data_IF_028056417039
#
_entry.id   IF_028056417039
#
_cell.length_a   1.000
_cell.length_b   1.000
_cell.length_c   1.000
_cell.angle_alpha   90.00
_cell.angle_beta   90.00
_cell.angle_gamma   90.00
#
_symmetry.space_group_name_H-M   'P 1'
#
loop_
_entity.id
_entity.type
_entity.pdbx_description
1 polymer ?
#
# COMPACT_ATOMS: atom_id res chain seq x y z
N UNK A 1 5.46 16.00 3.92
CA UNK A 1 5.57 14.70 4.75
C UNK A 1 4.28 14.09 4.30
N UNK A 2 4.27 12.77 3.78
CA UNK A 2 2.95 12.07 3.75
C UNK A 2 1.69 12.80 4.60
N UNK A 3 0.50 12.62 3.13
CA UNK A 3 -0.72 13.03 3.70
C UNK A 3 -1.72 11.42 4.23
N UNK A 4 -3.00 12.02 5.12
CA UNK A 4 -3.52 11.22 5.45
C UNK A 4 -4.03 9.82 3.66
N UNK A 5 -4.36 10.84 2.79
CA UNK A 5 -4.86 10.50 1.43
C UNK A 5 -3.43 9.09 0.63
N UNK A 6 -2.27 9.74 1.03
CA UNK A 6 -1.24 9.30 0.10
C UNK A 6 -1.45 7.76 0.98
N UNK A 7 -1.91 7.81 2.32
CA UNK A 7 -1.41 6.14 2.65
C UNK A 7 -2.79 5.14 2.52
N UNK A 8 -4.12 6.23 2.68
CA UNK A 8 -5.28 5.23 2.19
C UNK A 8 -5.20 4.78 0.93
N UNK A 9 -4.41 5.99 -0.18
CA UNK A 9 -4.35 5.86 -1.60
C UNK A 9 -3.75 4.20 -1.24
N UNK A 10 -2.79 4.44 -0.72
CA UNK A 10 -1.80 3.16 -1.07
C UNK A 10 -2.69 2.04 -0.54
N UNK A 11 -3.32 2.00 0.64
CA UNK A 11 -4.00 1.02 0.85
C UNK A 11 -5.12 0.14 -0.06
N UNK A 12 -5.78 1.28 -0.32
CA UNK A 12 -6.92 0.89 -1.66
C UNK A 12 -6.73 0.64 -2.80
N UNK A 13 -5.28 1.10 -3.56
CA UNK A 13 -4.41 0.86 -4.97
C UNK A 13 -4.22 -0.88 -4.79
N UNK A 14 -4.28 -1.24 -3.64
CA UNK A 14 -3.55 -2.83 -3.31
C UNK A 14 -5.24 -3.72 -3.28
N UNK A 15 -5.82 -3.12 -2.34
CA UNK A 15 -7.32 -3.87 -2.53
C UNK A 15 -8.26 -3.67 -3.67
N UNK A 16 -7.89 -2.73 -4.67
CA UNK A 16 -8.64 -2.49 -5.59
C UNK A 16 -7.92 -3.47 -6.73
N UNK A 17 -6.84 -3.44 -6.91
CA UNK A 17 -5.65 -4.53 -8.23
C UNK A 17 -6.18 -5.73 -7.55
N UNK A 18 -6.18 -6.35 -5.98
CA UNK A 18 -6.68 -7.70 -5.56
C UNK A 18 -5.35 -8.36 -5.11
N UNK A 19 -4.16 -7.36 -5.20
CA UNK A 19 -2.79 -7.71 -4.09
C UNK A 19 -2.68 -7.13 -2.88
N UNK A 20 -1.63 -7.33 -2.85
CA UNK A 20 -1.07 -6.87 -1.47
C UNK A 20 0.59 -6.54 -1.06
N UNK A 21 0.65 -6.46 -0.14
CA UNK A 21 2.66 -6.59 -0.10
C UNK A 21 2.83 -7.99 1.00
N UNK A 22 4.11 -8.30 0.48
CA UNK A 22 4.16 -9.24 0.90
C UNK A 22 5.62 -9.47 1.97
N UNK A 23 5.65 -9.72 2.92
CA UNK A 23 7.29 -9.97 3.88
C UNK A 23 8.02 -10.96 3.74
N UNK A 24 8.74 -10.65 2.76
CA UNK A 24 9.96 -11.80 2.83
C UNK A 24 9.49 -13.22 2.54
N UNK A 25 9.88 -14.24 3.46
CA UNK A 25 9.24 -15.65 3.54
C UNK A 25 7.69 -15.49 4.47
N UNK A 26 7.38 -14.69 4.80
CA UNK A 26 6.12 -14.79 5.49
C UNK A 26 5.00 -14.45 4.57
N UNK A 27 4.93 -14.00 3.19
CA UNK A 27 4.30 -14.00 2.64
C UNK A 27 3.01 -12.85 2.90
N UNK A 28 2.03 -12.48 2.19
CA UNK A 28 1.08 -11.48 2.56
C UNK A 28 0.65 -11.30 3.87
N UNK A 29 1.11 -11.43 4.80
CA UNK A 29 0.81 -11.32 5.98
C UNK A 29 -0.04 -9.75 6.14
N UNK A 30 -1.08 -9.79 7.29
CA UNK A 30 -1.29 -8.68 7.71
C UNK A 30 -0.59 -7.77 8.12
N UNK A 31 0.44 -7.63 9.08
CA UNK A 31 1.38 -6.61 9.42
C UNK A 31 2.18 -6.60 8.18
N UNK A 32 2.35 -6.98 7.02
CA UNK A 32 2.71 -6.32 6.26
C UNK A 32 2.28 -4.98 5.45
N UNK A 33 0.88 -4.67 5.69
CA UNK A 33 0.35 -3.58 4.90
C UNK A 33 0.75 -2.66 5.94
N UNK A 34 0.66 -2.62 6.70
CA UNK A 34 1.14 -1.18 7.82
C UNK A 34 2.43 -1.12 8.01
N UNK A 35 3.33 -2.24 8.03
CA UNK A 35 4.82 -2.09 7.64
C UNK A 35 5.43 -1.29 6.96
N UNK A 36 4.80 -1.69 5.37
CA UNK A 36 5.36 -0.90 4.06
C UNK A 36 4.91 0.02 4.17
N UNK A 37 3.44 0.65 4.66
CA UNK A 37 3.11 2.06 4.54
C UNK A 37 4.38 2.85 5.46
N UNK A 38 4.29 2.57 7.11
CA UNK A 38 5.73 3.17 8.10
C UNK A 38 7.11 3.04 7.51
N UNK A 39 7.76 2.31 6.39
CA UNK A 39 8.59 1.97 5.60
C UNK A 39 8.75 2.94 4.55
N UNK A 40 7.78 3.06 3.63
CA UNK A 40 7.79 3.63 2.19
C UNK A 40 7.49 5.19 2.83
N UNK A 41 6.03 5.67 3.54
CA UNK A 41 6.32 7.15 4.08
C UNK A 41 7.05 7.84 4.67
N UNK A 42 7.58 7.18 6.02
CA UNK A 42 8.16 7.42 7.09
C UNK A 42 9.28 7.36 7.54
N UNK A 43 10.15 6.08 6.73
CA UNK A 43 11.41 5.12 6.77
C UNK A 43 11.76 4.72 8.20
N UNK A 44 10.53 4.17 8.94
CA UNK A 44 10.17 3.54 9.80
C UNK A 44 9.39 1.76 9.69
N UNK A 45 10.95 1.30 10.00
CA UNK A 45 10.20 -0.22 10.32
C UNK A 45 9.57 -0.49 11.41
N UNK A 46 8.19 -1.15 11.81
CA UNK A 46 7.24 -1.34 12.41
C UNK A 46 8.18 -3.38 12.58
N UNK A 47 8.56 -3.22 13.92
CA UNK A 47 8.48 -4.66 14.36
C UNK A 47 7.35 -5.71 15.32
N UNK A 48 8.01 -6.89 15.46
CA UNK A 48 6.84 -7.85 15.78
C UNK A 48 5.69 -8.27 15.04
N UNK A 49 4.90 -9.48 15.54
CA UNK A 49 3.34 -10.13 15.05
C UNK A 49 2.34 -8.56 14.88
N UNK A 50 1.09 -8.77 14.63
CA UNK A 50 0.46 -7.92 14.47
C UNK A 50 -0.39 -7.08 16.00
N UNK A 51 0.18 -8.43 17.41
CA UNK A 51 -0.39 -7.70 18.50
C UNK A 51 1.06 -6.72 18.92
N UNK A 52 1.84 -7.19 18.52
CA UNK A 52 3.15 -6.28 19.17
C UNK A 52 2.82 -4.60 18.61
N UNK A 53 2.36 -4.70 17.29
CA UNK A 53 1.96 -3.19 16.82
C UNK A 53 1.97 -1.86 17.35
N UNK A 54 1.29 -2.15 18.34
CA UNK A 54 0.81 -0.53 19.42
C UNK A 54 2.18 -0.10 20.39
N UNK A 55 3.17 -1.42 20.68
CA UNK A 55 4.18 -1.12 20.92
C UNK A 55 5.14 -0.51 20.26
N UNK A 56 5.33 -1.59 19.03
CA UNK A 56 6.39 -0.82 17.84
C UNK A 56 6.25 0.52 17.88
N UNK A 57 4.58 0.65 17.55
CA UNK A 57 4.22 2.38 17.24
C UNK A 57 4.41 3.44 17.94
N UNK A 58 4.66 3.00 19.32
CA UNK A 58 5.16 3.57 20.44
C UNK A 58 6.28 4.13 20.89
N UNK A 59 7.10 2.64 20.13
CA UNK A 59 8.88 2.97 20.50
C UNK A 59 8.94 3.86 19.15
N UNK A 60 8.52 3.79 17.87
CA UNK A 60 8.56 4.64 16.67
C UNK A 60 8.21 5.81 16.99
N UNK A 61 7.34 6.64 18.11
CA UNK A 61 6.62 7.68 18.68
C UNK A 61 5.72 7.97 17.74
N UNK A 62 4.89 7.41 17.26
CA UNK A 62 3.41 7.25 16.25
C UNK A 62 2.25 7.15 17.78
N UNK A 63 1.42 7.90 17.38
CA UNK A 63 0.45 8.24 18.39
C UNK A 63 -0.34 7.00 18.54
N UNK A 64 -0.97 6.25 19.66
CA UNK A 64 -1.48 5.04 20.33
C UNK A 64 -2.82 5.46 21.09
N UNK A 65 -3.38 4.92 20.86
CA UNK A 65 -4.99 4.59 21.29
C UNK A 65 -5.50 3.12 21.94
N UNK A 66 -5.52 3.01 23.26
CA UNK A 66 -6.46 2.11 23.53
C UNK A 66 -7.60 2.25 23.13
N UNK A 67 -8.13 0.59 23.13
CA UNK A 67 -10.06 0.57 22.79
C UNK A 67 -10.10 0.54 24.16
N UNK A 68 -11.59 1.51 24.91
CA UNK A 68 -12.16 1.38 25.94
C UNK A 68 -13.33 0.92 25.93
N UNK A 69 -13.51 -0.54 26.02
CA UNK A 69 -14.79 -1.25 25.57
C UNK A 69 -15.87 -0.82 26.28
N UNK A 70 -17.16 -0.89 25.77
CA UNK A 70 -18.27 0.20 25.93
C UNK A 70 -17.93 1.15 25.79
N UNK A 71 -17.10 2.12 25.18
CA UNK A 71 -17.20 3.56 25.24
C UNK A 71 -17.51 3.56 23.62
N UNK A 72 -18.13 4.17 23.30
CA UNK A 72 -18.95 4.42 21.83
C UNK A 72 -18.33 6.05 21.42
N UNK A 73 -17.48 6.91 22.30
CA UNK A 73 -16.23 7.90 21.69
C UNK A 73 -14.64 7.12 21.41
N UNK A 74 -14.60 6.06 22.49
CA UNK A 74 -13.18 5.16 22.13
C UNK A 74 -13.57 4.56 20.46
N UNK A 75 -13.36 5.23 19.67
CA UNK A 75 -13.24 5.09 18.27
C UNK A 75 -12.15 5.33 16.81
N UNK A 76 -11.90 4.72 16.22
CA UNK A 76 -10.57 5.33 15.47
C UNK A 76 -11.54 5.87 14.27
N UNK A 77 -10.56 7.26 13.51
CA UNK A 77 -10.15 7.92 12.55
C UNK A 77 -9.86 6.89 11.17
N UNK A 78 -10.37 7.54 10.65
CA UNK A 78 -9.31 6.90 9.35
C UNK A 78 -8.22 7.28 9.39
N UNK A 79 -7.37 6.51 8.71
CA UNK A 79 -6.03 6.21 9.05
C UNK A 79 -5.24 5.43 10.04
N UNK A 80 -6.30 4.96 10.89
CA UNK A 80 -5.82 4.09 12.22
C UNK A 80 -5.46 2.90 11.81
N UNK A 81 -4.38 2.10 12.36
CA UNK A 81 -4.28 0.89 11.83
C UNK A 81 -4.73 0.12 13.51
N UNK A 82 -5.73 -0.43 13.30
CA UNK A 82 -6.09 -1.16 14.69
C UNK A 82 -5.18 -2.56 15.00
N UNK A 83 -5.39 -2.63 16.09
CA UNK A 83 -4.68 -3.60 16.32
C UNK A 83 -5.62 -4.97 17.56
N UNK A 84 -5.42 -6.24 16.83
CA UNK A 84 -6.66 -7.46 17.47
C UNK A 84 -6.25 -8.30 18.40
N UNK A 85 -6.57 -8.65 18.95
CA UNK A 85 -6.18 -10.06 20.17
C UNK A 85 -6.82 -11.14 19.49
N UNK A 86 -6.19 -11.94 18.61
CA UNK A 86 -6.96 -13.10 17.97
C UNK A 86 -7.21 -14.52 19.02
N UNK A 87 -6.54 -14.46 20.21
CA UNK A 87 -6.14 -16.03 20.76
C UNK A 87 -7.66 -16.56 20.86
N UNK A 88 -8.42 -15.78 21.81
CA UNK A 88 -10.59 -16.33 21.27
C UNK A 88 -10.97 -16.82 20.25
N UNK A 89 -10.83 -15.97 19.34
CA UNK A 89 -11.24 -15.54 18.09
C UNK A 89 -10.75 -16.21 17.09
N UNK A 90 -9.78 -16.84 16.41
CA UNK A 90 -8.58 -17.35 15.68
C UNK A 90 -7.67 -18.75 16.38
N UNK A 91 -7.59 -18.63 18.07
CA UNK A 91 -6.93 -19.69 18.91
C UNK A 91 -5.57 -19.35 18.40
N UNK A 92 -5.13 -18.27 17.97
CA UNK A 92 -3.21 -17.98 18.18
C UNK A 92 -3.05 -16.75 18.05
N UNK A 93 -1.87 -15.98 19.12
CA UNK A 93 -1.18 -15.34 20.01
C UNK A 93 -0.54 -14.18 18.98
N UNK A 94 -1.01 -14.43 17.31
CA UNK A 94 -0.02 -13.32 16.82
C UNK A 94 -0.75 -11.88 16.17
N UNK A 95 -2.11 -12.21 17.13
CA UNK A 95 -2.86 -10.93 16.44
C UNK A 95 -3.77 -11.19 15.09
N UNK A 96 -4.53 -9.36 14.82
CA UNK A 96 -4.48 -9.02 13.20
C UNK A 96 -4.57 -7.63 13.58
N UNK A 97 -4.59 -7.09 12.07
CA UNK A 97 -4.28 -5.51 11.57
C UNK A 97 -4.56 -5.65 10.50
N UNK A 98 -4.81 -4.07 10.41
CA UNK A 98 -5.38 -3.55 9.08
C UNK A 98 -5.52 -1.90 9.39
N UNK A 99 -5.83 -1.06 8.04
CA UNK A 99 -5.93 0.16 8.40
C UNK A 99 -7.59 0.45 7.86
N UNK A 100 -8.14 1.39 9.00
CA UNK A 100 -9.18 2.19 8.65
C UNK A 100 -9.42 3.22 7.94
N UNK A 101 -10.31 3.05 6.80
CA UNK A 101 -10.36 3.61 5.59
C UNK A 101 -11.46 5.05 5.99
N UNK A 102 -12.28 4.81 6.90
CA UNK A 102 -13.20 6.37 7.16
C UNK A 102 -13.34 6.37 8.83
N UNK A 103 -13.68 7.15 9.33
CA UNK A 103 -14.14 7.35 10.55
C UNK A 103 -15.08 6.19 10.69
N UNK A 104 -14.54 5.74 12.50
CA UNK A 104 -16.09 4.46 13.05
C UNK A 104 -16.93 5.55 13.18
N UNK A 105 -17.92 4.54 13.16
CA UNK A 105 -19.52 5.28 14.22
C UNK A 105 -19.18 4.60 15.69
N UNK A 106 -18.13 4.04 16.32
CA UNK A 106 -18.28 3.75 17.41
C UNK A 106 -18.33 2.24 17.13
N UNK A 107 -19.42 1.54 16.36
CA UNK A 107 -19.96 0.02 16.31
C UNK A 107 -19.16 -0.40 15.11
N UNK A 108 -19.00 -0.32 14.58
CA UNK A 108 -18.09 -1.06 13.25
C UNK A 108 -16.51 0.14 12.75
N UNK A 109 -16.18 -0.76 12.25
CA UNK A 109 -14.27 0.03 11.34
C UNK A 109 -14.92 -0.69 9.77
N UNK A 110 -15.07 0.11 8.99
CA UNK A 110 -14.33 -0.05 7.38
C UNK A 110 -13.36 -0.10 7.57
N UNK A 111 -12.55 -0.99 7.20
CA UNK A 111 -10.87 -1.40 6.93
C UNK A 111 -10.67 -1.82 6.08
N UNK A 112 -9.12 -2.06 5.21
CA UNK A 112 -8.55 -2.55 4.15
C UNK A 112 -7.23 -3.59 5.18
N UNK A 113 -7.37 -4.88 4.71
CA UNK A 113 -7.04 -5.83 5.78
C UNK A 113 -6.35 -7.23 4.31
N UNK A 114 -4.94 -7.35 5.15
CA UNK A 114 -4.27 -8.73 4.46
C UNK A 114 -4.94 -9.63 5.30
N UNK A 115 -4.85 -11.02 4.54
CA UNK A 115 -4.69 -11.93 5.07
C UNK A 115 -6.00 -12.40 6.26
N UNK A 116 -6.91 -11.91 5.10
CA UNK A 116 -8.71 -12.43 5.62
C UNK A 116 -9.65 -13.26 4.89
N UNK A 117 -8.54 -13.85 3.75
CA UNK A 117 -10.03 -14.41 2.68
C UNK A 117 -9.92 -16.11 3.16
N UNK A 118 -9.97 -16.41 4.37
CA UNK A 118 -9.60 -18.38 4.87
C UNK A 118 -8.10 -18.31 4.52
N UNK A 119 -6.97 -17.92 4.84
CA UNK A 119 -5.91 -18.27 4.73
C UNK A 119 -5.26 -17.69 6.22
N UNK A 120 -6.35 -16.79 6.88
CA UNK A 120 -5.16 -15.96 8.48
C UNK A 120 -4.44 -17.26 9.14
N UNK A 121 -4.22 -18.17 9.30
CA UNK A 121 -3.80 -18.99 10.15
C UNK A 121 -2.56 -19.44 9.02
N UNK A 122 -2.57 -19.12 7.78
CA UNK A 122 -1.83 -19.50 6.87
C UNK A 122 -0.05 -19.40 6.76
N UNK A 123 0.80 -19.38 7.41
CA UNK A 123 2.12 -19.19 7.46
C UNK A 123 2.73 -18.78 6.34
N UNK A 124 3.47 -18.05 5.54
CA UNK A 124 3.88 -18.00 4.03
C UNK A 124 3.31 -17.91 3.04
N UNK A 125 2.01 -18.15 3.16
CA UNK A 125 0.76 -17.74 2.31
C UNK A 125 0.33 -15.98 2.17
N UNK A 126 -0.19 -16.14 3.39
CA UNK A 126 -0.90 -15.01 3.95
C UNK A 126 -2.13 -14.50 2.60
N UNK A 127 -2.82 -13.74 2.28
CA UNK A 127 -3.64 -13.00 1.47
C UNK A 127 -4.07 -11.58 0.97
N UNK A 128 -4.08 -11.21 -0.36
CA UNK A 128 -4.22 -10.02 -0.64
C UNK A 128 -5.06 -9.37 -0.02
N UNK A 129 -4.58 -8.07 0.08
CA UNK A 129 -5.30 -6.62 0.80
C UNK A 129 -6.92 -7.02 0.22
N UNK A 130 -7.86 -6.46 1.20
CA UNK A 130 -9.26 -6.48 0.90
C UNK A 130 -10.03 -5.53 1.39
N UNK A 131 -11.23 -4.92 1.03
CA UNK A 131 -12.16 -3.88 1.67
C UNK A 131 -12.43 -5.08 2.75
N UNK A 132 -12.56 -4.49 4.20
CA UNK A 132 -13.83 -5.11 5.44
C UNK A 132 -14.33 -4.39 6.10
N UNK A 133 -15.46 -4.71 6.68
CA UNK A 133 -16.34 -4.15 7.92
C UNK A 133 -15.77 -5.40 8.79
N UNK A 134 -15.30 -4.31 10.05
CA UNK A 134 -15.35 -5.07 11.76
C UNK A 134 -16.31 -4.65 12.28
N UNK A 135 -16.69 -5.10 13.63
CA UNK A 135 -17.05 -4.65 14.81
C UNK A 135 -15.27 -4.36 15.94
N UNK A 136 -15.73 -4.14 17.00
CA UNK A 136 -14.57 -3.90 18.23
C UNK A 136 -14.66 -5.14 18.74
N UNK A 137 -14.63 -6.57 18.43
CA UNK A 137 -14.34 -7.48 19.28
C UNK A 137 -12.89 -8.21 19.14
N UNK A 138 -12.07 -8.24 20.26
CA UNK A 138 -10.80 -8.19 19.80
C UNK A 138 -10.01 -7.26 19.95
N UNK A 139 -10.61 -6.17 19.71
CA UNK A 139 -9.90 -4.65 19.54
C UNK A 139 -9.32 -4.34 20.55
N UNK A 140 -7.87 -4.68 20.62
CA UNK A 140 -6.45 -3.80 21.58
C UNK A 140 -6.75 -2.06 21.77
N UNK A 141 -6.22 -1.93 20.72
CA UNK A 141 -6.44 -0.41 20.25
C UNK A 141 -6.33 -0.01 18.84
N UNK A 142 -5.44 1.05 18.61
CA UNK A 142 -4.89 1.51 17.36
C UNK A 142 -3.91 2.46 17.41
N UNK A 143 -2.93 3.14 16.18
CA UNK A 143 -1.93 3.48 16.66
C UNK A 143 -2.32 4.26 14.90
N UNK A 144 -1.90 5.65 15.12
CA UNK A 144 -1.84 6.65 14.16
C UNK A 144 -0.23 6.78 13.17
N UNK A 145 -0.18 6.94 11.70
CA UNK A 145 0.89 7.31 10.91
C UNK A 145 0.96 8.97 11.43
N UNK A 146 2.30 9.82 11.27
CA UNK A 146 2.37 11.22 11.64
C UNK A 146 2.47 11.97 10.54
N UNK A 147 1.25 11.50 9.54
CA UNK A 147 0.88 12.86 8.83
C UNK A 147 0.65 14.17 8.56
N UNK A 148 0.56 15.02 7.75
CA UNK A 148 0.36 16.24 7.88
C UNK A 148 -1.01 16.44 7.49
N UNK A 149 -1.78 17.21 8.56
CA UNK A 149 -3.15 18.04 8.15
C UNK A 149 -4.28 17.12 9.08
N UNK A 150 -5.76 17.94 9.61
CA UNK A 150 -6.48 17.02 10.01
C UNK A 150 -6.89 16.16 9.21
N UNK A 151 -7.22 15.06 9.66
CA UNK A 151 -8.40 14.06 8.80
C UNK A 151 -9.15 14.77 7.97
N UNK A 152 -8.82 15.02 6.22
CA UNK A 152 -10.19 15.05 5.96
C UNK A 152 -11.15 14.80 5.76
N UNK A 153 -12.94 14.64 6.15
CA UNK A 153 -14.05 13.74 6.29
C UNK A 153 -14.18 13.78 4.62
N UNK A 154 -13.61 12.32 4.47
CA UNK A 154 -13.93 11.68 3.49
C UNK A 154 -15.23 11.52 2.82
N UNK A 155 -15.26 13.05 1.80
CA UNK A 155 -16.76 13.40 1.39
C UNK A 155 -16.24 12.45 0.41
N UNK A 156 -17.60 11.34 -0.52
CA UNK A 156 -17.47 10.43 -1.80
C UNK A 156 -16.69 10.76 -2.60
N UNK A 157 -15.37 9.91 -3.03
CA UNK A 157 -14.80 9.93 -3.97
C UNK A 157 -15.12 9.97 -5.51
N UNK A 158 -15.65 11.25 -5.63
CA UNK A 158 -15.56 11.58 -7.20
C UNK A 158 -14.09 11.35 -7.85
N UNK A 159 -14.05 10.19 -8.66
CA UNK A 159 -12.53 10.65 -9.33
C UNK A 159 -12.00 11.84 -9.36
N UNK A 160 -11.11 11.87 -8.66
CA UNK A 160 -10.13 13.39 -8.94
C UNK A 160 -9.57 12.77 -10.58
N UNK A 161 -9.93 14.52 -11.44
CA UNK A 161 -8.75 14.31 -12.18
C UNK A 161 -7.19 13.94 -12.04
N UNK A 162 -6.41 13.01 -12.66
CA UNK A 162 -5.21 12.61 -12.49
C UNK A 162 -4.04 13.74 -11.88
N UNK A 163 -3.79 13.34 -10.56
CA UNK A 163 -2.70 14.40 -10.21
C UNK A 163 -1.98 14.68 -11.56
N UNK A 164 -1.70 15.95 -11.86
CA UNK A 164 -1.01 16.89 -12.86
C UNK A 164 0.65 16.06 -11.64
N UNK A 165 1.32 15.21 -12.06
CA UNK A 165 2.49 15.27 -11.26
C UNK A 165 3.41 16.35 -11.80
N UNK A 166 4.08 17.11 -10.79
CA UNK A 166 5.23 17.98 -10.59
C UNK A 166 6.11 17.37 -11.29
N UNK A 167 6.46 18.17 -12.90
CA UNK A 167 7.09 17.55 -13.62
C UNK A 167 8.69 17.34 -13.39
N UNK A 168 9.23 15.94 -13.34
CA UNK A 168 9.71 14.98 -13.08
C UNK A 168 10.12 15.56 -14.81
N UNK A 169 11.20 15.29 -15.15
CA UNK A 169 11.72 15.93 -16.57
C UNK A 169 11.27 14.70 -17.46
N UNK A 170 10.05 15.02 -18.47
CA UNK A 170 10.06 13.72 -19.77
C UNK A 170 11.27 13.88 -20.48
N UNK A 171 12.11 13.06 -20.50
CA UNK A 171 12.93 12.73 -21.36
C UNK A 171 12.59 11.69 -22.56
N UNK A 172 12.41 12.40 -23.79
CA UNK A 172 12.01 12.27 -24.85
C UNK A 172 13.17 10.91 -25.52
N UNK A 173 12.91 9.70 -25.67
CA UNK A 173 13.64 8.83 -26.08
C UNK A 173 12.77 7.49 -26.63
N UNK A 174 13.33 6.84 -27.69
CA UNK A 174 12.25 5.95 -28.45
C UNK A 174 13.63 4.96 -28.40
N UNK A 175 12.86 3.49 -28.17
CA UNK A 175 13.10 2.36 -28.38
C UNK A 175 12.60 0.77 -27.49
N UNK A 176 13.21 0.03 -27.57
CA UNK A 176 12.46 -1.09 -27.07
C UNK A 176 12.85 -1.95 -26.14
N UNK A 177 12.32 -1.88 -24.56
CA UNK A 177 12.44 -2.60 -23.69
C UNK A 177 11.89 -4.31 -23.64
N UNK A 178 12.36 -5.26 -23.19
CA UNK A 178 11.98 -6.42 -23.13
C UNK A 178 12.19 -7.03 -21.52
N UNK A 179 10.89 -7.25 -21.17
CA UNK A 179 10.62 -7.70 -19.62
C UNK A 179 11.56 -9.08 -19.51
N UNK A 180 12.30 -8.75 -18.68
CA UNK A 180 13.00 -10.23 -18.06
C UNK A 180 12.36 -10.80 -16.72
N UNK A 181 11.96 -10.30 -16.32
CA UNK A 181 10.89 -10.45 -14.88
C UNK A 181 9.65 -11.62 -14.58
N UNK A 182 9.03 -11.93 -14.13
CA UNK A 182 8.29 -13.21 -14.11
C UNK A 182 6.59 -12.15 -14.35
N UNK A 183 6.75 -11.11 -13.52
CA UNK A 183 5.05 -9.87 -13.79
C UNK A 183 6.51 -8.30 -13.90
N UNK A 184 5.51 -7.26 -14.68
CA UNK A 184 5.89 -6.25 -14.85
C UNK A 184 4.52 -5.71 -15.04
N UNK A 185 4.62 -4.67 -13.78
CA UNK A 185 2.90 -3.70 -14.06
C UNK A 185 3.11 -2.65 -14.66
N UNK A 186 2.07 -2.58 -15.61
CA UNK A 186 1.67 -1.16 -16.58
C UNK A 186 0.55 -0.22 -15.42
N UNK A 187 1.00 0.77 -15.33
CA UNK A 187 0.62 2.28 -14.37
C UNK A 187 -0.09 3.13 -15.45
N UNK A 188 -0.83 3.64 -14.78
CA UNK A 188 -1.92 4.98 -15.30
C UNK A 188 -0.78 6.07 -15.45
N UNK A 189 -0.16 6.22 -14.04
CA UNK A 189 1.34 7.19 -14.41
C UNK A 189 2.51 6.50 -13.45
N UNK A 190 3.51 7.47 -13.64
CA UNK A 190 4.59 7.28 -12.95
C UNK A 190 5.16 7.53 -11.53
N UNK A 191 4.22 6.00 -11.28
CA UNK A 191 4.12 5.94 -9.94
C UNK A 191 3.92 4.74 -8.61
N UNK A 192 4.37 4.42 -7.92
CA UNK A 192 4.63 2.92 -7.21
C UNK A 192 2.87 2.89 -6.46
N UNK A 193 1.98 4.43 -6.83
CA UNK A 193 0.97 4.38 -5.86
C UNK A 193 -0.24 4.76 -7.18
N UNK A 194 0.07 4.57 -8.43
CA UNK A 194 -0.86 4.77 -9.42
C UNK A 194 -1.58 3.41 -9.87
N UNK A 195 -2.83 3.77 -10.36
CA UNK A 195 -3.01 2.23 -10.68
C UNK A 195 -2.69 1.51 -11.90
N UNK A 196 -2.73 0.00 -11.35
CA UNK A 196 -2.12 -1.03 -12.46
C UNK A 196 -3.12 -0.80 -13.14
N UNK A 197 -2.91 -0.97 -14.77
CA UNK A 197 -3.78 -1.24 -16.14
C UNK A 197 -3.43 -2.26 -16.56
N UNK A 198 -2.28 -2.55 -16.39
CA UNK A 198 -1.86 -3.94 -16.84
C UNK A 198 -1.01 -4.59 -16.42
N UNK A 199 -0.53 -6.00 -16.57
CA UNK A 199 1.00 -6.19 -16.41
C UNK A 199 1.55 -6.81 -17.94
N UNK A 200 3.10 -6.75 -18.44
CA UNK A 200 3.56 -7.85 -19.15
C UNK A 200 3.92 -8.34 -18.27
N UNK A 201 4.59 -9.89 -19.02
CA UNK A 201 5.60 -11.07 -18.39
C UNK A 201 6.45 -11.24 -19.61
N UNK A 202 7.55 -12.06 -18.98
CA UNK A 202 9.00 -12.36 -19.29
C UNK A 202 8.75 -12.43 -21.19
N UNK A 203 10.10 -12.22 -21.57
CA UNK A 203 10.22 -12.06 -23.20
C UNK A 203 9.01 -11.09 -23.92
N UNK A 204 7.68 -10.08 -23.07
CA UNK A 204 7.21 -9.48 -24.10
C UNK A 204 7.91 -7.71 -23.93
N UNK A 205 7.76 -7.80 -25.22
CA UNK A 205 8.27 -6.36 -25.76
C UNK A 205 7.86 -4.50 -25.31
N UNK A 206 8.59 -3.70 -25.09
CA UNK A 206 7.81 -2.06 -25.27
C UNK A 206 8.09 -1.42 -25.44
N UNK A 207 7.58 -0.88 -27.28
CA UNK A 207 8.10 0.01 -27.64
C UNK A 207 8.18 1.40 -26.86
N UNK A 208 8.93 2.12 -26.54
CA UNK A 208 8.56 3.20 -25.77
C UNK A 208 8.86 4.61 -26.43
N UNK A 209 8.61 5.71 -25.95
CA UNK A 209 8.68 6.99 -26.84
C UNK A 209 9.09 7.98 -25.17
N UNK A 210 9.76 7.84 -24.75
CA UNK A 210 10.77 8.43 -23.01
C UNK A 210 10.20 8.04 -22.19
N UNK A 211 11.15 8.57 -20.91
CA UNK A 211 11.25 7.97 -20.02
C UNK A 211 11.45 9.07 -18.74
N UNK A 212 11.46 8.97 -17.45
CA UNK A 212 11.39 10.20 -16.32
C UNK A 212 11.95 8.71 -15.24
N UNK A 213 12.17 9.79 -14.14
CA UNK A 213 12.65 9.10 -12.90
C UNK A 213 11.47 9.82 -12.00
N UNK A 214 10.94 9.16 -11.33
CA UNK A 214 10.06 9.30 -9.82
C UNK A 214 10.25 8.01 -9.05
N UNK A 215 9.64 8.18 -8.05
CA UNK A 215 9.69 7.31 -6.61
C UNK A 215 10.87 6.37 -6.67
N UNK A 216 11.87 6.65 -6.82
CA UNK A 216 13.40 5.72 -6.80
C UNK A 216 13.44 4.64 -7.96
N UNK A 217 12.45 4.89 -8.97
CA UNK A 217 12.61 3.93 -10.39
C UNK A 217 12.40 5.14 -11.53
N UNK A 218 13.67 4.36 -13.03
CA UNK A 218 13.27 4.59 -14.22
C UNK A 218 12.10 4.23 -14.56
N UNK A 219 11.19 5.58 -14.88
CA UNK A 219 10.06 4.67 -15.79
C UNK A 219 10.08 4.44 -17.47
N UNK A 220 9.62 3.88 -18.00
CA UNK A 220 9.64 4.28 -19.57
C UNK A 220 7.98 4.22 -20.01
N UNK A 221 7.73 5.12 -20.76
CA UNK A 221 6.44 5.59 -20.92
C UNK A 221 5.63 5.30 -22.32
N UNK A 222 4.66 5.20 -22.96
CA UNK A 222 4.71 4.65 -24.41
C UNK A 222 2.91 5.00 -24.11
N UNK A 223 2.15 5.23 -25.77
CA UNK A 223 0.90 5.51 -25.79
C UNK A 223 0.33 3.81 -26.13
N UNK A 224 -0.68 3.55 -25.60
CA UNK A 224 -1.36 2.44 -25.60
C UNK A 224 -2.37 2.48 -26.79
N UNK A 225 -2.82 1.14 -27.41
CA UNK A 225 -3.68 1.32 -27.87
C UNK A 225 -4.84 2.24 -27.73
N UNK A 226 -4.97 1.88 -26.39
CA UNK A 226 -6.24 3.19 -25.93
C UNK A 226 -6.05 4.68 -26.26
N UNK A 227 -4.99 4.87 -26.80
CA UNK A 227 -5.14 6.62 -27.04
C UNK A 227 -4.42 7.23 -25.45
N UNK A 228 -4.44 6.48 -24.44
CA UNK A 228 -3.65 6.90 -23.29
C UNK A 228 -2.56 6.41 -23.12
N UNK A 229 -1.46 7.68 -22.87
CA UNK A 229 -0.55 7.10 -22.02
C UNK A 229 -0.26 5.85 -20.74
N UNK A 230 0.57 5.65 -20.86
CA UNK A 230 0.89 4.41 -19.92
C UNK A 230 2.90 4.05 -19.25
N UNK A 231 2.77 3.67 -18.12
CA UNK A 231 4.37 4.19 -17.80
C UNK A 231 4.40 2.59 -16.98
N UNK A 232 5.96 2.19 -16.98
CA UNK A 232 6.09 0.72 -16.91
C UNK A 232 7.20 1.33 -16.15
N UNK A 233 7.82 0.90 -14.67
CA UNK A 233 9.12 0.67 -14.23
C UNK A 233 9.98 -0.16 -14.89
N UNK A 234 11.05 0.40 -14.95
CA UNK A 234 12.51 -0.79 -15.49
C UNK A 234 13.37 -1.46 -15.20
N UNK A 235 13.32 -0.31 -14.19
CA UNK A 235 14.68 -0.71 -12.74
C UNK A 235 14.44 0.49 -11.74
N UNK A 236 15.02 0.08 -10.57
CA UNK A 236 15.34 0.89 -9.12
C UNK A 236 16.55 2.20 -9.90
N UNK A 237 16.16 3.26 -9.50
CA UNK A 237 17.29 4.80 -9.70
C UNK A 237 17.81 5.08 -8.17
N UNK A 238 18.76 5.37 -8.45
CA UNK A 238 19.81 6.04 -7.38
C UNK A 238 20.60 7.63 -8.08
N UNK A 239 20.23 8.65 -8.07
CA UNK A 239 20.34 9.81 -8.45
C UNK A 239 20.51 9.57 -9.90
N UNK A 240 19.51 9.69 -10.38
CA UNK A 240 18.71 9.66 -11.92
C UNK A 240 19.84 8.60 -12.41
N UNK A 241 19.98 7.52 -12.27
CA UNK A 241 21.06 6.42 -12.81
C UNK A 241 19.80 5.04 -11.92
N UNK A 242 19.57 4.03 -13.05
CA UNK A 242 19.14 2.97 -12.67
C UNK A 242 20.37 2.33 -12.37
N UNK A 243 19.78 1.37 -11.29
CA UNK A 243 20.47 0.75 -10.46
C UNK A 243 20.41 -0.86 -10.57
N UNK A 244 18.79 -0.89 -10.10
CA UNK A 244 18.26 -2.12 -10.99
C UNK A 244 18.12 -2.52 -12.77
N UNK A 245 17.31 -3.59 -12.71
CA UNK A 245 16.99 -4.15 -14.31
C UNK A 245 16.00 -5.45 -14.32
N UNK A 246 14.68 -4.46 -14.55
CA UNK A 246 13.75 -5.82 -14.71
C UNK A 246 13.79 -6.16 -16.57
N UNK A 247 14.71 -5.59 -16.84
CA UNK A 247 14.97 -5.96 -18.61
C UNK A 247 16.22 -5.32 -18.96
N UNK A 248 15.74 -5.50 -20.53
CA UNK A 248 16.87 -5.25 -21.29
C UNK A 248 16.45 -4.20 -22.51
N UNK A 249 16.77 -3.39 -22.47
CA UNK A 249 16.88 -2.49 -23.99
C UNK A 249 17.81 -2.45 -25.36
N UNK A 250 16.85 -2.62 -26.00
CA UNK A 250 17.32 -2.51 -27.56
C UNK A 250 17.61 -1.44 -28.30
#
# INVERSE_FOLDING_TARGET
MATLNDILGYAEGLADAGTGVSMSKWGMQCAALPNAISTYFFGKTLWGNAIDLLNSARDLGYEVEYNQEGNLDSKPRAGAVFVMDTTYIYGHSYGHTGIVIEDSDGYTMRTIEQNIDGNEDALYVGGPARYNTRDFNGIVGWFYFPVDGQPAQVTSFEPSEPLTVDSSEFNPETGTFTVEVSALNVRASAGLLSEIVAVYTAGQEINYDGWLDNDGYIWITYIASSGKRRYVAVGQSQNGKRITDFGSFA
#
